data_IF_776070437175
#
_entry.id   IF_776070437175
#
_cell.length_a   1.000
_cell.length_b   1.000
_cell.length_c   1.000
_cell.angle_alpha   90.00
_cell.angle_beta   90.00
_cell.angle_gamma   90.00
#
_symmetry.space_group_name_H-M   'P 1'
#
loop_
_entity.id
_entity.type
_entity.pdbx_description
1 polymer ?
#
# COMPACT_ATOMS: atom_id res chain seq x y z
N UNK A 1 22.53 12.31 18.33
CA UNK A 1 21.84 13.65 17.52
C UNK A 1 21.70 12.52 16.08
N UNK A 2 20.76 12.29 15.47
CA UNK A 2 20.52 12.15 13.64
C UNK A 2 20.34 13.20 13.08
N UNK A 3 21.21 13.34 12.47
CA UNK A 3 21.36 14.16 11.43
C UNK A 3 20.33 14.35 10.32
N UNK A 4 19.23 14.98 10.33
CA UNK A 4 18.11 15.13 9.53
C UNK A 4 18.59 15.03 8.16
N UNK A 5 19.41 15.18 7.14
CA UNK A 5 19.94 15.02 5.74
C UNK A 5 20.14 13.52 5.67
N UNK A 6 20.79 12.56 6.80
CA UNK A 6 21.13 11.59 6.55
C UNK A 6 20.24 10.78 6.94
N UNK A 7 19.18 11.09 7.70
CA UNK A 7 18.24 9.94 7.96
C UNK A 7 17.33 10.32 7.00
N UNK A 8 16.57 11.29 6.16
CA UNK A 8 16.08 11.81 4.89
C UNK A 8 16.48 11.26 3.70
N UNK A 9 17.69 10.62 3.69
CA UNK A 9 18.32 9.73 2.40
C UNK A 9 18.01 8.63 2.66
N UNK A 10 18.12 8.05 4.08
CA UNK A 10 17.91 6.52 4.32
C UNK A 10 16.47 6.40 4.07
N UNK A 11 16.00 6.96 4.80
CA UNK A 11 14.32 7.16 4.36
C UNK A 11 13.78 7.00 3.23
N UNK A 12 14.36 7.57 1.99
CA UNK A 12 14.21 7.59 0.86
C UNK A 12 14.15 5.94 0.05
N UNK A 13 15.59 5.52 0.44
CA UNK A 13 15.95 4.12 0.04
C UNK A 13 14.98 3.39 0.69
N UNK A 14 15.16 3.25 1.79
CA UNK A 14 14.08 1.76 2.38
C UNK A 14 12.54 2.17 1.70
N UNK A 15 12.30 3.70 1.54
CA UNK A 15 10.80 3.46 0.92
C UNK A 15 10.84 2.89 -0.62
N UNK A 16 11.91 3.45 -1.11
CA UNK A 16 12.29 3.48 -2.92
C UNK A 16 12.67 1.46 -3.04
N UNK A 17 13.04 0.51 -1.80
CA UNK A 17 13.15 -0.32 -1.91
C UNK A 17 11.99 -1.36 -1.52
N UNK A 18 11.36 -0.79 -0.44
CA UNK A 18 10.15 -1.67 -0.08
C UNK A 18 8.87 -1.41 -1.30
N UNK A 19 8.97 -0.17 -1.63
CA UNK A 19 8.16 -0.07 -3.00
C UNK A 19 8.24 -0.68 -3.94
N UNK A 20 9.35 -1.11 -4.66
CA UNK A 20 10.17 -2.43 -5.83
C UNK A 20 9.47 -3.13 -5.66
N UNK A 21 9.60 -3.89 -4.36
CA UNK A 21 9.31 -5.15 -4.20
C UNK A 21 7.97 -5.01 -3.91
N UNK A 22 7.32 -4.22 -3.43
CA UNK A 22 5.19 -3.85 -3.34
C UNK A 22 5.21 -3.77 -5.44
N UNK A 23 5.43 -3.25 -5.88
CA UNK A 23 5.28 -2.95 -7.47
C UNK A 23 5.70 -4.26 -8.47
N UNK A 24 6.88 -5.16 -7.95
CA UNK A 24 7.31 -6.43 -8.63
C UNK A 24 6.16 -7.50 -8.11
N UNK A 25 5.93 -7.42 -6.80
CA UNK A 25 4.89 -8.43 -6.28
C UNK A 25 3.38 -8.49 -6.87
N UNK A 26 3.21 -7.05 -7.00
CA UNK A 26 1.97 -6.73 -7.88
C UNK A 26 2.10 -7.24 -9.23
N UNK A 27 2.91 -7.13 -10.24
CA UNK A 27 3.22 -7.18 -11.59
C UNK A 27 3.11 -8.71 -11.62
N UNK A 28 3.92 -9.48 -10.75
CA UNK A 28 4.23 -10.98 -10.66
C UNK A 28 2.53 -11.82 -10.99
N UNK A 29 1.99 -11.13 -9.55
CA UNK A 29 0.85 -11.61 -9.57
C UNK A 29 -0.20 -11.67 -10.57
N UNK A 30 -0.41 -10.52 -11.11
CA UNK A 30 -1.05 -10.19 -12.44
C UNK A 30 -0.58 -10.74 -13.85
N UNK A 31 0.98 -11.50 -13.35
CA UNK A 31 1.17 -11.77 -14.77
C UNK A 31 0.72 -13.54 -14.70
N UNK A 32 0.66 -13.90 -13.51
CA UNK A 32 0.60 -15.48 -12.95
C UNK A 32 -0.75 -15.46 -13.43
N UNK A 33 -1.77 -14.38 -12.97
CA UNK A 33 -2.98 -14.60 -13.35
C UNK A 33 -3.53 -13.66 -14.99
N UNK A 34 -2.53 -13.66 -15.66
CA UNK A 34 -3.16 -13.11 -16.90
C UNK A 34 -3.95 -13.91 -18.01
N UNK A 35 -4.03 -15.78 -17.88
CA UNK A 35 -4.59 -16.21 -18.76
C UNK A 35 -5.82 -16.14 -18.24
N UNK A 36 -5.94 -16.08 -16.84
CA UNK A 36 -7.69 -16.39 -16.32
C UNK A 36 -8.19 -14.47 -16.10
N UNK A 37 -7.51 -13.69 -16.08
CA UNK A 37 -7.87 -12.33 -16.35
C UNK A 37 -8.06 -11.93 -17.50
N UNK A 38 -8.01 -12.82 -18.75
CA UNK A 38 -7.74 -12.45 -20.20
C UNK A 38 -8.52 -13.40 -20.97
N UNK A 39 -9.09 -14.84 -20.59
CA UNK A 39 -9.21 -16.31 -20.99
C UNK A 39 -11.05 -15.69 -21.55
N UNK A 40 -11.77 -15.02 -20.91
CA UNK A 40 -13.14 -14.59 -20.87
C UNK A 40 -13.56 -13.64 -21.33
N UNK A 41 -13.08 -12.27 -21.96
CA UNK A 41 -13.35 -10.81 -22.60
C UNK A 41 -12.99 -10.35 -21.27
N UNK A 42 -11.85 -10.61 -20.15
CA UNK A 42 -11.44 -10.10 -19.36
C UNK A 42 -12.21 -9.84 -18.30
N UNK A 43 -11.67 -9.73 -17.17
CA UNK A 43 -12.17 -8.80 -15.93
C UNK A 43 -12.70 -7.87 -16.56
N UNK A 44 -14.08 -7.44 -16.26
CA UNK A 44 -15.04 -6.05 -16.53
C UNK A 44 -14.34 -5.56 -17.49
N UNK A 45 -14.62 -5.13 -19.06
CA UNK A 45 -14.30 -3.96 -19.75
C UNK A 45 -14.44 -2.79 -18.24
N UNK A 46 -13.35 -2.18 -18.17
CA UNK A 46 -13.55 -0.62 -16.93
C UNK A 46 -14.89 -0.60 -17.34
N UNK A 47 -15.60 0.23 -16.47
CA UNK A 47 -16.63 0.70 -16.97
C UNK A 47 -16.57 1.86 -17.71
N UNK A 48 -15.56 2.56 -17.80
CA UNK A 48 -15.25 3.62 -18.51
C UNK A 48 -14.22 3.35 -19.87
N UNK A 49 -13.96 1.69 -20.39
CA UNK A 49 -13.54 1.77 -21.85
C UNK A 49 -14.21 1.77 -22.87
N UNK A 50 -15.54 1.87 -22.78
CA UNK A 50 -16.14 2.38 -24.45
C UNK A 50 -15.97 4.32 -24.95
N UNK A 51 -15.34 4.83 -23.85
CA UNK A 51 -15.22 6.41 -23.64
C UNK A 51 -13.91 7.14 -23.48
N UNK A 52 -12.91 5.87 -23.50
CA UNK A 52 -11.33 5.96 -23.40
C UNK A 52 -10.33 5.65 -24.48
N UNK A 53 -11.01 6.25 -26.21
CA UNK A 53 -10.28 5.73 -27.21
C UNK A 53 -8.51 5.51 -27.35
N UNK A 54 -7.93 5.78 -26.51
CA UNK A 54 -6.79 6.23 -27.13
C UNK A 54 -6.16 5.11 -25.22
N UNK A 55 -6.86 4.74 -24.12
CA UNK A 55 -6.55 4.16 -22.93
C UNK A 55 -6.72 2.46 -23.55
N UNK A 56 -7.33 2.59 -24.40
CA UNK A 56 -7.48 1.03 -25.15
C UNK A 56 -6.26 0.59 -25.19
N UNK A 57 -5.48 1.19 -25.76
CA UNK A 57 -4.12 0.79 -26.33
C UNK A 57 -2.95 0.23 -25.04
N UNK A 58 -3.47 0.65 -24.32
CA UNK A 58 -2.39 0.28 -23.38
C UNK A 58 -3.21 -0.34 -21.99
N UNK A 59 -4.43 -0.33 -21.86
CA UNK A 59 -5.32 -1.28 -21.11
C UNK A 59 -5.92 -2.84 -21.90
N UNK A 60 -5.50 -2.80 -23.30
CA UNK A 60 -5.38 -3.91 -24.01
C UNK A 60 -5.11 -5.28 -23.23
N UNK A 61 -5.05 -6.33 -23.38
CA UNK A 61 -4.76 -7.80 -22.89
C UNK A 61 -2.91 -7.97 -23.47
N UNK A 62 -2.41 -7.84 -24.41
CA UNK A 62 -1.01 -7.59 -24.94
C UNK A 62 -0.49 -6.52 -24.15
N UNK A 63 -0.69 -5.21 -24.31
CA UNK A 63 -0.30 -4.00 -24.01
C UNK A 63 -0.42 -3.79 -22.44
N UNK A 64 -1.16 -4.19 -21.88
CA UNK A 64 -0.92 -4.01 -20.78
C UNK A 64 -0.19 -5.25 -19.90
N UNK A 65 0.11 -6.33 -20.52
CA UNK A 65 1.32 -7.26 -20.34
C UNK A 65 2.67 -6.59 -20.35
N UNK A 66 2.92 -5.85 -21.42
CA UNK A 66 4.07 -5.79 -21.40
C UNK A 66 4.04 -4.18 -20.57
N UNK A 67 2.75 -3.67 -20.04
CA UNK A 67 3.20 -2.82 -18.70
C UNK A 67 3.43 -3.09 -18.04
N UNK A 68 2.93 -4.49 -17.46
CA UNK A 68 3.10 -5.48 -15.99
C UNK A 68 5.03 -5.51 -16.10
N UNK A 69 5.53 -6.12 -17.43
CA UNK A 69 6.70 -6.19 -17.54
C UNK A 69 7.93 -5.18 -17.27
N UNK A 70 7.22 -3.93 -17.99
CA UNK A 70 7.60 -2.84 -17.99
C UNK A 70 8.01 -2.30 -16.13
N UNK A 71 6.86 -2.65 -15.47
CA UNK A 71 6.98 -2.17 -14.05
C UNK A 71 7.99 -3.06 -13.25
N UNK A 72 8.12 -4.20 -13.37
CA UNK A 72 9.00 -5.04 -12.73
C UNK A 72 10.77 -4.21 -13.07
N UNK A 73 10.79 -3.87 -14.62
CA UNK A 73 12.44 -2.99 -15.30
C UNK A 73 12.35 -1.75 -14.11
N UNK A 74 11.12 -1.03 -14.22
CA UNK A 74 11.17 -0.01 -13.59
C UNK A 74 11.28 -0.17 -11.91
N UNK A 75 10.35 -1.26 -11.20
CA UNK A 75 10.69 -1.16 -9.84
C UNK A 75 12.39 -1.89 -9.30
N UNK A 76 13.19 -2.14 -10.19
CA UNK A 76 14.21 -2.96 -10.39
C UNK A 76 15.50 -1.64 -10.49
N UNK A 77 15.23 -0.22 -11.29
CA UNK A 77 15.85 0.79 -11.58
C UNK A 77 15.21 1.50 -10.13
N UNK A 78 14.37 1.83 -9.17
CA UNK A 78 14.19 2.23 -8.58
C UNK A 78 14.62 1.51 -7.20
N UNK A 79 14.65 0.09 -7.24
CA UNK A 79 15.88 -0.24 -6.05
C UNK A 79 17.01 -0.03 -6.15
N UNK A 80 17.49 -0.03 -7.15
CA UNK A 80 18.86 -0.33 -7.65
C UNK A 80 19.88 1.45 -7.28
N UNK A 81 18.55 2.47 -7.90
CA UNK A 81 19.15 4.10 -7.84
C UNK A 81 18.37 4.97 -6.73
N UNK A 82 18.12 4.43 -5.31
CA UNK A 82 17.59 5.27 -4.85
C UNK A 82 18.14 6.96 -4.55
N UNK A 83 17.44 8.16 -4.57
CA UNK A 83 17.70 9.25 -4.35
C UNK A 83 18.75 9.84 -5.54
N UNK A 84 18.36 9.45 -6.79
CA UNK A 84 18.71 9.72 -8.25
C UNK A 84 17.88 10.19 -9.12
N UNK A 85 18.31 11.06 -10.00
CA UNK A 85 17.32 11.23 -11.46
C UNK A 85 16.59 10.06 -11.71
N UNK A 86 17.22 8.69 -11.89
CA UNK A 86 16.88 7.48 -12.26
C UNK A 86 15.64 6.73 -11.73
N UNK A 87 16.27 7.06 -10.14
CA UNK A 87 14.90 6.70 -8.86
C UNK A 87 13.84 7.35 -9.00
N UNK A 88 14.10 8.84 -9.09
CA UNK A 88 12.84 9.98 -9.55
C UNK A 88 11.80 9.45 -10.79
N UNK A 89 12.34 9.34 -12.03
CA UNK A 89 12.01 8.61 -13.18
C UNK A 89 11.29 7.05 -13.04
N UNK A 90 11.44 6.41 -12.23
CA UNK A 90 11.51 5.29 -11.81
C UNK A 90 9.75 5.25 -10.97
N UNK A 91 10.13 5.87 -10.23
CA UNK A 91 8.60 6.30 -9.09
C UNK A 91 7.99 6.96 -9.72
N UNK A 92 7.76 7.76 -10.64
CA UNK A 92 6.66 8.65 -11.31
C UNK A 92 6.04 7.57 -12.21
N UNK A 93 6.83 6.36 -13.00
CA UNK A 93 6.73 5.92 -13.87
C UNK A 93 5.87 4.92 -13.28
N UNK A 94 6.51 3.81 -12.06
CA UNK A 94 5.61 3.22 -10.83
C UNK A 94 4.15 3.52 -10.86
N UNK A 95 4.16 4.82 -10.47
CA UNK A 95 3.05 5.37 -9.72
C UNK A 95 2.31 5.27 -11.19
N UNK A 96 2.79 5.92 -12.08
CA UNK A 96 1.27 6.11 -13.29
C UNK A 96 0.94 4.66 -13.48
N UNK A 97 1.68 3.67 -13.57
CA UNK A 97 1.51 2.31 -13.71
C UNK A 97 0.62 1.73 -12.77
N UNK A 98 0.74 2.02 -11.35
CA UNK A 98 -0.26 1.60 -10.47
C UNK A 98 -1.43 2.28 -10.80
N UNK A 99 -1.52 3.61 -11.09
CA UNK A 99 -3.27 4.20 -11.27
C UNK A 99 -3.55 3.34 -12.78
N UNK A 100 -2.53 3.31 -13.93
CA UNK A 100 -3.08 2.70 -14.94
C UNK A 100 -4.14 1.44 -14.21
N UNK A 101 -3.07 0.55 -13.30
CA UNK A 101 -3.28 -0.80 -12.96
C UNK A 101 -5.18 -0.59 -12.27
N UNK A 102 -5.08 0.51 -11.82
CA UNK A 102 -6.18 0.82 -10.91
C UNK A 102 -7.47 1.02 -11.80
N UNK A 103 -7.46 1.95 -12.93
CA UNK A 103 -8.34 1.98 -13.94
C UNK A 103 -8.54 0.48 -14.74
N UNK A 104 -7.38 -0.03 -15.03
CA UNK A 104 -7.75 -1.19 -15.85
C UNK A 104 -8.71 -2.28 -14.80
N UNK A 105 -8.92 -2.15 -13.50
CA UNK A 105 -9.61 -3.06 -12.92
C UNK A 105 -10.64 -2.53 -11.71
N UNK A 106 -10.88 -1.28 -12.25
CA UNK A 106 -12.33 -0.34 -11.93
C UNK A 106 -11.95 -0.22 -10.26
N UNK A 107 -10.95 0.18 -10.02
CA UNK A 107 -10.53 0.98 -8.61
C UNK A 107 -9.36 0.00 -7.70
N UNK A 108 -9.54 0.46 -6.47
CA UNK A 108 -8.42 -0.62 -5.60
C UNK A 108 -9.04 -2.06 -5.43
N UNK A 109 -8.50 -3.01 -5.58
CA UNK A 109 -8.72 -4.65 -6.13
C UNK A 109 -8.28 -5.64 -4.73
N UNK A 110 -7.62 -4.64 -3.72
CA UNK A 110 -7.05 -5.39 -2.89
C UNK A 110 -7.02 -4.89 -1.51
N UNK A 111 -7.50 -4.14 -0.24
CA UNK A 111 -7.71 -3.18 0.50
C UNK A 111 -6.88 -1.77 0.55
N UNK A 112 -7.09 -1.52 -0.96
CA UNK A 112 -6.23 0.31 -0.96
C UNK A 112 -5.01 0.19 -0.75
N UNK A 113 -4.32 -1.49 -1.13
CA UNK A 113 -2.93 -1.18 -1.48
C UNK A 113 -2.57 -0.23 -2.62
N UNK A 114 -3.32 -0.71 -3.52
CA UNK A 114 -2.74 0.24 -4.88
C UNK A 114 -2.67 1.57 -4.81
N UNK A 115 -3.86 2.57 -4.02
CA UNK A 115 -3.82 3.48 -3.32
C UNK A 115 -2.91 4.38 -2.57
N UNK A 116 -2.12 3.07 -1.62
CA UNK A 116 -1.20 3.44 -0.59
C UNK A 116 0.30 3.38 -1.94
N UNK A 117 0.16 2.20 -2.06
CA UNK A 117 1.13 2.25 -3.39
C UNK A 117 1.72 3.52 -3.92
N UNK A 118 0.56 3.94 -5.13
CA UNK A 118 0.29 4.79 -5.70
C UNK A 118 0.76 6.25 -4.94
N UNK A 119 0.45 6.42 -3.84
CA UNK A 119 0.81 7.61 -2.92
C UNK A 119 2.35 7.90 -2.42
N UNK A 120 2.87 6.61 -1.83
CA UNK A 120 4.25 6.16 -1.58
C UNK A 120 4.89 6.33 -3.00
N UNK A 121 4.92 6.25 -3.98
CA UNK A 121 5.44 6.13 -5.14
C UNK A 121 5.51 8.00 -5.99
N UNK A 122 4.09 8.35 -5.60
CA UNK A 122 3.87 9.93 -5.88
C UNK A 122 5.30 10.45 -5.09
N UNK A 123 5.27 10.27 -3.85
CA UNK A 123 5.77 11.13 -2.79
C UNK A 123 7.50 10.65 -3.26
N UNK A 124 7.90 9.56 -3.23
CA UNK A 124 9.37 9.12 -3.79
C UNK A 124 9.50 10.13 -4.97
N UNK A 125 8.63 10.04 -6.22
CA UNK A 125 9.12 10.89 -7.34
C UNK A 125 9.12 12.36 -6.71
N UNK A 126 8.40 13.04 -5.99
CA UNK A 126 8.73 14.61 -5.43
C UNK A 126 9.84 14.53 -4.78
N UNK A 127 10.43 13.55 -3.97
CA UNK A 127 11.32 13.49 -2.32
C UNK A 127 12.65 12.85 -3.34
N UNK A 128 12.51 12.79 -4.43
CA UNK A 128 14.27 12.75 -5.62
C UNK A 128 14.13 13.72 -6.65
N UNK A 129 13.23 14.43 -6.66
CA UNK A 129 13.51 15.39 -7.90
C UNK A 129 14.60 16.05 -7.82
N UNK A 130 15.29 16.10 -8.92
CA UNK A 130 16.63 16.67 -9.42
C UNK A 130 16.72 18.49 -9.33
N UNK A 131 17.93 18.80 -8.58
CA UNK A 131 18.12 19.90 -9.18
C UNK A 131 16.75 21.17 -8.00
N UNK A 132 16.36 20.65 -6.94
CA UNK A 132 15.49 21.55 -6.39
C UNK A 132 15.67 21.69 -4.51
N UNK A 133 15.31 22.18 -3.87
CA UNK A 133 15.84 22.31 -2.28
C UNK A 133 15.19 21.41 -2.05
N UNK A 134 15.97 20.86 -0.78
CA UNK A 134 16.03 20.05 0.22
C UNK A 134 14.74 20.08 1.05
N UNK A 135 13.80 21.29 0.99
CA UNK A 135 12.34 21.56 1.54
C UNK A 135 11.53 20.89 0.39
N UNK A 136 11.52 20.39 -1.00
CA UNK A 136 10.35 20.24 -1.98
C UNK A 136 11.14 18.41 -1.76
N UNK A 137 11.96 18.14 -1.21
CA UNK A 137 12.70 16.63 -1.03
C UNK A 137 11.31 15.91 0.25
N UNK A 138 11.98 17.02 1.23
CA UNK A 138 11.06 16.39 2.74
C UNK A 138 9.40 16.63 2.32
N UNK A 139 9.37 17.38 1.78
CA UNK A 139 7.49 17.64 1.65
C UNK A 139 7.19 16.32 0.70
N UNK A 140 8.01 15.40 -0.34
CA UNK A 140 7.42 14.31 -0.57
C UNK A 140 7.02 13.34 0.39
N UNK A 141 8.03 13.45 1.33
CA UNK A 141 8.55 11.95 2.16
C UNK A 141 7.17 12.59 3.22
N UNK A 142 6.78 13.74 3.49
CA UNK A 142 6.04 14.42 4.85
C UNK A 142 4.17 14.11 4.24
N UNK A 143 4.21 14.04 2.86
CA UNK A 143 3.00 13.89 2.61
C UNK A 143 2.77 12.76 2.47
N UNK A 144 3.80 11.66 2.37
CA UNK A 144 3.21 10.14 2.35
C UNK A 144 3.47 9.90 4.13
N UNK A 145 3.79 10.08 4.98
CA UNK A 145 3.56 10.17 6.29
C UNK A 145 2.02 10.46 6.55
N UNK A 146 1.73 12.04 6.02
CA UNK A 146 0.12 12.47 6.76
C UNK A 146 -0.58 11.63 5.92
N UNK A 147 -0.45 11.30 4.47
CA UNK A 147 -1.45 10.63 3.89
C UNK A 147 -1.62 9.16 4.79
N UNK A 148 -0.32 8.03 5.41
CA UNK A 148 -0.44 7.33 6.01
C UNK A 148 -1.63 7.13 7.57
N UNK A 149 -1.16 8.42 7.70
CA UNK A 149 -1.66 8.63 9.55
C UNK A 149 -3.51 9.00 8.95
N UNK A 150 -3.69 9.94 7.96
CA UNK A 150 -5.41 10.60 7.32
C UNK A 150 -5.87 8.76 7.27
N UNK A 151 -5.29 7.63 6.53
CA UNK A 151 -5.62 6.67 6.07
C UNK A 151 -5.98 5.80 7.08
N UNK A 152 -4.96 5.70 7.92
CA UNK A 152 -5.63 4.45 9.54
C UNK A 152 -6.32 5.30 10.66
N UNK A 153 -6.03 6.99 10.54
CA UNK A 153 -7.73 7.16 11.39
C UNK A 153 -9.01 7.76 10.56
N UNK A 154 -8.90 7.69 9.48
CA UNK A 154 -10.06 7.50 8.61
C UNK A 154 -10.63 6.47 8.82
N UNK A 155 -10.26 5.18 8.48
CA UNK A 155 -10.23 3.47 8.84
C UNK A 155 -10.99 3.29 10.05
N UNK A 156 -9.90 3.99 11.16
CA UNK A 156 -10.68 3.33 12.63
C UNK A 156 -11.84 3.96 12.80
N UNK A 157 -12.15 5.38 12.57
CA UNK A 157 -13.14 6.29 12.79
C UNK A 157 -14.60 5.53 11.81
N UNK A 158 -14.50 5.40 10.39
CA UNK A 158 -15.17 4.02 10.08
C UNK A 158 -15.91 3.20 10.52
N UNK A 159 -14.93 2.54 11.22
CA UNK A 159 -15.08 0.85 11.90
C UNK A 159 -15.47 1.39 13.19
N UNK A 160 -14.99 2.31 13.74
CA UNK A 160 -15.29 2.39 15.09
C UNK A 160 -17.15 3.29 15.20
N UNK A 161 -17.36 3.65 13.93
CA UNK A 161 -18.81 4.37 13.95
C UNK A 161 -20.51 2.97 13.82
N UNK A 162 -19.46 1.63 13.52
CA UNK A 162 -20.10 0.23 12.71
C UNK A 162 -20.74 -0.60 14.24
N UNK A 163 -21.38 -0.78 15.02
CA UNK A 163 -21.23 -2.03 15.70
C UNK A 163 -21.09 -3.30 15.54
N UNK A 164 -21.40 -3.77 14.20
CA UNK A 164 -20.64 -4.84 13.93
C UNK A 164 -19.32 -5.00 13.92
N UNK A 165 -18.50 -3.91 14.48
CA UNK A 165 -16.96 -4.45 14.63
C UNK A 165 -17.04 -4.33 15.96
N UNK A 166 -17.25 -3.65 16.50
CA UNK A 166 -17.59 -4.27 18.45
C UNK A 166 -18.00 -5.08 18.72
N UNK A 167 -18.89 -5.64 17.67
CA UNK A 167 -19.06 -7.18 18.47
C UNK A 167 -18.34 -8.08 17.76
N UNK A 168 -17.32 -7.73 16.88
CA UNK A 168 -16.33 -8.78 15.88
C UNK A 168 -17.05 -9.64 15.28
N UNK A 169 -18.48 -9.24 14.77
CA UNK A 169 -19.15 -9.78 13.66
C UNK A 169 -19.02 -8.95 12.44
N UNK A 170 -18.26 -8.10 12.19
CA UNK A 170 -17.46 -7.75 10.94
C UNK A 170 -16.25 -8.52 10.51
N UNK A 171 -15.84 -8.68 11.16
CA UNK A 171 -14.33 -9.48 10.89
C UNK A 171 -14.42 -11.23 10.54
N UNK A 172 -15.41 -11.99 11.60
CA UNK A 172 -16.21 -13.05 11.44
C UNK A 172 -16.88 -13.17 9.64
N UNK A 173 -17.42 -11.81 9.38
CA UNK A 173 -18.16 -12.00 7.95
C UNK A 173 -16.80 -11.73 6.90
N UNK A 174 -16.02 -11.29 7.21
CA UNK A 174 -14.54 -10.83 6.26
C UNK A 174 -14.32 -12.68 6.05
N UNK A 175 -14.09 -13.29 7.66
CA UNK A 175 -13.35 -14.28 7.69
C UNK A 175 -14.14 -15.46 6.63
N UNK A 176 -15.39 -15.33 6.47
CA UNK A 176 -16.54 -16.46 6.02
C UNK A 176 -16.23 -15.81 4.19
N UNK A 177 -15.87 -15.29 3.72
CA UNK A 177 -15.75 -14.40 2.19
C UNK A 177 -14.84 -15.62 1.78
N UNK A 178 -15.58 -16.35 0.89
CA UNK A 178 -14.21 -16.87 -0.04
C UNK A 178 -13.62 -16.34 -1.11
N UNK A 179 -13.92 -14.91 -1.32
CA UNK A 179 -13.09 -13.87 -1.97
C UNK A 179 -11.73 -14.03 -1.29
N UNK A 180 -11.39 -14.25 -0.04
CA UNK A 180 -10.52 -14.07 0.92
C UNK A 180 -9.54 -15.17 1.37
N UNK A 181 -8.71 -16.05 -0.21
CA UNK A 181 -8.78 -17.01 0.13
C UNK A 181 -7.88 -17.45 0.99
N UNK A 182 -8.46 -18.17 2.17
CA UNK A 182 -7.58 -18.67 3.48
C UNK A 182 -6.62 -19.62 3.16
N UNK A 183 -5.01 -19.69 3.12
CA UNK A 183 -4.24 -20.55 2.74
C UNK A 183 -4.31 -21.51 3.95
N UNK A 184 -4.67 -22.80 3.35
CA UNK A 184 -4.56 -24.17 4.38
C UNK A 184 -4.22 -24.01 5.17
N UNK A 185 -5.39 -24.42 6.18
CA UNK A 185 -5.51 -24.68 7.57
C UNK A 185 -5.98 -23.25 8.77
N UNK A 186 -6.09 -22.78 8.68
CA UNK A 186 -6.54 -21.57 9.08
C UNK A 186 -7.89 -21.72 9.50
N UNK A 187 -8.74 -21.58 10.58
CA UNK A 187 -9.60 -22.42 10.99
C UNK A 187 -11.21 -21.59 10.10
N UNK A 188 -11.92 -22.40 9.34
CA UNK A 188 -13.05 -22.58 8.96
C UNK A 188 -13.81 -22.83 10.31
N UNK A 189 -12.92 -22.71 11.58
CA UNK A 189 -13.69 -22.76 12.94
C UNK A 189 -13.41 -21.66 13.51
N UNK A 190 -12.73 -20.30 13.20
CA UNK A 190 -12.82 -19.50 13.79
C UNK A 190 -13.91 -18.31 14.00
N UNK A 191 -15.10 -18.50 13.08
CA UNK A 191 -16.13 -18.05 13.29
C UNK A 191 -16.91 -18.22 15.07
N UNK A 192 -16.33 -19.39 15.33
CA UNK A 192 -16.60 -19.81 17.10
C UNK A 192 -16.33 -19.26 18.07
N UNK A 193 -15.14 -18.19 17.79
CA UNK A 193 -13.93 -17.89 18.94
C UNK A 193 -14.91 -16.19 19.03
N UNK A 194 -15.85 -15.88 19.65
CA UNK A 194 -16.07 -14.37 19.61
C UNK A 194 -15.57 -13.86 20.30
N UNK A 195 -14.81 -14.52 21.24
CA UNK A 195 -13.99 -13.15 22.37
C UNK A 195 -12.81 -12.79 21.30
N UNK A 196 -12.29 -13.97 20.86
CA UNK A 196 -11.00 -13.80 19.90
C UNK A 196 -11.39 -12.61 18.74
N UNK A 197 -12.16 -12.67 18.20
CA UNK A 197 -12.31 -12.31 16.82
C UNK A 197 -13.17 -10.49 17.17
N UNK A 198 -13.92 -10.45 18.88
CA UNK A 198 -14.21 -9.19 19.28
C UNK A 198 -12.38 -8.11 19.64
N UNK A 199 -11.98 -9.23 20.44
CA UNK A 199 -10.77 -8.46 20.98
C UNK A 199 -9.69 -8.26 19.97
N UNK A 200 -9.46 -8.94 18.69
CA UNK A 200 -9.07 -8.47 17.37
C UNK A 200 -9.51 -7.13 16.54
N UNK A 201 -11.02 -7.18 17.08
CA UNK A 201 -11.56 -6.04 15.83
C UNK A 201 -11.56 -4.73 16.89
N UNK A 202 -11.66 -5.01 17.89
CA UNK A 202 -11.28 -3.67 18.79
C UNK A 202 -10.22 -3.54 19.13
N UNK A 203 -9.12 -4.44 19.08
CA UNK A 203 -7.64 -3.72 18.58
C UNK A 203 -7.22 -3.10 17.35
N UNK A 204 -8.23 -3.41 16.31
CA UNK A 204 -7.77 -2.77 15.23
C UNK A 204 -8.14 -1.37 14.87
N UNK A 205 -9.54 -1.31 15.43
CA UNK A 205 -10.18 0.01 15.72
C UNK A 205 -8.94 0.74 16.61
N UNK A 206 -8.57 0.43 17.70
CA UNK A 206 -7.89 1.06 18.77
C UNK A 206 -6.68 1.60 17.99
N UNK A 207 -5.88 0.48 17.13
CA UNK A 207 -4.54 1.12 16.51
C UNK A 207 -4.94 1.84 15.76
N UNK A 208 -6.09 1.42 14.46
CA UNK A 208 -6.31 2.85 13.76
C UNK A 208 -6.45 4.14 14.05
N UNK A 209 -7.62 4.18 14.93
CA UNK A 209 -8.19 5.44 15.73
C UNK A 209 -6.79 6.09 16.60
N UNK A 210 -5.94 5.43 16.82
CA UNK A 210 -4.63 6.26 17.74
C UNK A 210 -3.53 6.47 16.72
N UNK A 211 -3.89 6.41 15.84
CA UNK A 211 -2.40 6.24 14.50
C UNK A 211 -2.34 8.15 14.41
N UNK A 212 -2.74 8.85 15.33
CA UNK A 212 -2.24 10.09 15.13
C UNK A 212 -1.12 10.47 16.31
N UNK A 213 -1.32 9.45 17.33
CA UNK A 213 -0.37 9.16 18.37
C UNK A 213 0.98 9.17 18.32
N UNK A 214 1.29 8.35 16.92
CA UNK A 214 2.44 8.19 16.56
C UNK A 214 3.15 9.79 16.56
N UNK A 215 2.45 10.80 15.84
CA UNK A 215 3.36 12.01 15.79
C UNK A 215 3.89 12.57 17.27
N UNK A 216 3.73 12.19 18.53
CA UNK A 216 3.73 12.68 19.69
C UNK A 216 5.44 12.40 20.37
N UNK A 217 6.04 11.18 19.81
CA UNK A 217 7.56 11.44 19.86
C UNK A 217 7.76 10.10 19.33
N UNK A 218 8.72 9.57 19.22
CA UNK A 218 9.86 8.65 18.70
C UNK A 218 9.68 6.91 19.11
N UNK A 219 9.12 6.98 20.46
CA UNK A 219 8.66 5.66 20.92
C UNK A 219 7.27 5.12 20.41
N UNK A 220 6.23 6.61 20.30
CA UNK A 220 5.18 6.14 20.11
C UNK A 220 4.97 6.02 19.02
N UNK A 221 6.13 6.84 17.92
CA UNK A 221 5.91 6.37 16.52
C UNK A 221 6.20 4.70 16.05
N UNK A 222 7.73 4.23 17.00
CA UNK A 222 8.03 3.26 17.17
C UNK A 222 6.79 2.19 17.13
N UNK A 223 6.37 1.83 18.45
CA UNK A 223 5.31 1.12 18.92
C UNK A 223 3.62 0.80 17.68
N UNK A 224 3.77 2.17 17.24
CA UNK A 224 2.77 2.28 16.28
C UNK A 224 3.58 1.39 14.57
N UNK A 225 4.47 1.21 14.21
CA UNK A 225 5.15 1.19 13.22
C UNK A 225 5.06 -0.68 13.31
N UNK A 226 5.57 -0.95 14.59
CA UNK A 226 5.35 -2.74 15.03
C UNK A 226 3.90 -2.96 15.08
N UNK A 227 2.93 -2.05 15.30
CA UNK A 227 1.94 -2.82 15.66
C UNK A 227 1.12 -2.75 14.08
N UNK A 228 1.47 -1.69 12.95
CA UNK A 228 1.29 -1.64 11.86
C UNK A 228 1.38 -3.01 10.99
N UNK A 229 2.89 -3.02 11.46
CA UNK A 229 3.58 -3.97 10.39
C UNK A 229 3.27 -5.67 11.24
N UNK A 230 2.51 -5.75 12.74
CA UNK A 230 1.61 -6.93 12.79
C UNK A 230 0.62 -7.15 12.00
N UNK A 231 -0.23 -6.38 12.15
CA UNK A 231 -1.28 -5.88 11.73
C UNK A 231 -1.32 -6.25 10.29
N UNK A 232 -0.58 -5.74 9.40
CA UNK A 232 -0.95 -6.00 8.28
C UNK A 232 -0.36 -7.40 7.63
N UNK A 233 0.34 -7.72 8.47
CA UNK A 233 0.99 -9.64 8.59
C UNK A 233 0.13 -10.39 8.74
N UNK A 234 -0.69 -9.68 9.96
CA UNK A 234 -1.69 -10.82 10.07
C UNK A 234 -2.84 -10.71 9.07
N UNK A 235 -3.19 -9.42 8.62
CA UNK A 235 -4.00 -9.56 7.29
C UNK A 235 -3.59 -10.20 5.57
N UNK A 236 -2.02 -10.22 5.98
CA UNK A 236 -1.27 -11.29 4.56
C UNK A 236 -1.85 -12.93 4.91
N UNK A 237 -1.39 -13.09 6.15
CA UNK A 237 -1.37 -14.41 6.56
C UNK A 237 -2.62 -14.98 6.24
N UNK A 238 -3.94 -14.04 6.98
CA UNK A 238 -5.27 -14.79 6.96
C UNK A 238 -5.85 -14.79 6.18
N UNK A 239 -5.84 -13.62 5.30
CA UNK A 239 -6.66 -12.71 3.77
C UNK A 239 -5.64 -13.06 2.55
N UNK A 240 -4.49 -13.24 2.53
CA UNK A 240 -3.75 -13.47 1.23
C UNK A 240 -3.70 -11.97 0.70
N UNK A 241 -3.48 -11.04 1.79
CA UNK A 241 -3.89 -9.67 1.24
C UNK A 241 -1.76 -9.13 1.64
N UNK A 242 -1.06 -10.08 0.56
CA UNK A 242 0.49 -9.68 0.39
C UNK A 242 0.52 -7.99 -0.33
N UNK A 243 0.39 -7.50 -1.19
CA UNK A 243 0.33 -6.47 -1.12
C UNK A 243 -0.23 -5.45 -0.89
N UNK A 244 -1.29 -5.63 0.34
CA UNK A 244 -1.83 -4.61 1.36
C UNK A 244 -0.51 -4.58 2.56
N UNK A 245 0.35 -5.91 2.50
CA UNK A 245 1.40 -5.57 3.47
C UNK A 245 2.51 -4.64 3.26
N UNK A 246 3.16 -4.92 1.73
CA UNK A 246 3.96 -4.22 1.12
C UNK A 246 3.95 -2.73 0.82
N UNK A 247 2.84 -2.78 0.20
CA UNK A 247 2.26 -1.05 -0.02
C UNK A 247 2.21 -0.17 1.31
N UNK A 248 1.59 -0.87 2.57
CA UNK A 248 1.67 0.08 3.36
C UNK A 248 3.07 0.19 4.40
N UNK A 249 3.99 -0.88 4.19
CA UNK A 249 5.11 -1.19 5.12
C UNK A 249 6.40 -0.13 4.31
N UNK A 250 5.54 0.28 2.49
CA UNK A 250 6.95 0.93 1.84
C UNK A 250 6.30 2.85 2.66
N UNK A 251 5.13 2.60 3.29
CA UNK A 251 4.93 4.02 3.70
C UNK A 251 5.88 4.62 4.98
N UNK A 252 5.67 3.05 5.55
CA UNK A 252 6.13 3.42 7.63
C UNK A 252 7.18 3.84 7.51
N UNK A 253 8.74 4.30 6.98
CA UNK A 253 9.63 4.91 7.18
C UNK A 253 9.25 6.00 6.84
N UNK A 254 8.38 6.43 6.06
CA UNK A 254 7.98 8.57 6.17
C UNK A 254 7.52 8.74 7.41
N UNK A 255 7.17 7.95 8.04
CA UNK A 255 6.12 8.71 9.06
C UNK A 255 7.61 8.70 10.36
N UNK A 256 8.58 7.74 10.42
CA UNK A 256 9.68 7.80 11.45
C UNK A 256 10.51 8.89 11.13
N UNK A 257 10.92 9.22 10.00
CA UNK A 257 11.70 10.28 9.26
C UNK A 257 10.24 11.79 10.27
N UNK A 258 8.96 11.97 9.58
CA UNK A 258 8.40 12.42 9.67
C UNK A 258 8.47 13.22 11.60
N UNK A 259 8.39 12.34 12.29
CA UNK A 259 8.36 12.74 13.87
C UNK A 259 9.59 13.10 14.70
N UNK A 260 11.04 12.84 13.59
CA UNK A 260 12.27 13.10 13.99
C UNK A 260 12.22 14.38 13.32
N UNK A 261 11.91 14.85 12.44
CA UNK A 261 11.86 16.53 11.80
C UNK A 261 10.50 17.27 12.84
N UNK A 262 9.94 17.07 13.99
CA UNK A 262 8.89 18.11 14.17
C UNK A 262 9.59 17.54 15.67
N UNK A 263 9.84 16.52 15.90
CA UNK A 263 10.56 16.79 17.53
C UNK A 263 11.42 17.45 17.90
#
# INVERSE_FOLDING_TARGET
MIELPALLATTITWMCRVAAVAASVNAIELLAMRHALFARGGWLPPPLAPQWGVWRLLLGARAFTGVLVAQIAFAAALAIAPGTTAGCIAAAVLAFITWLSALRFGGNVNGGSDAMLFTALGGLAVGQLPSVDSVVHEAGVLYVAAQLTLSYGRAGIVKARERSWWSGHALSAFLALPAYGVPTGLPRHMPNHRLLLRSASVGVIAFECLSPLAWLNPIACLVLIVLALGFHTAAAAVFGLNRFLLAWSAALPSLWYAVHRVA
#
